data_IF_004743493074
#
_entry.id   IF_004743493074
#
_cell.length_a   1.000
_cell.length_b   1.000
_cell.length_c   1.000
_cell.angle_alpha   90.00
_cell.angle_beta   90.00
_cell.angle_gamma   90.00
#
_symmetry.space_group_name_H-M   'P 1'
#
loop_
_entity.id
_entity.type
_entity.pdbx_description
1 polymer ?
#
# COMPACT_ATOMS: atom_id res chain seq x y z
N UNK A 1 17.90 -10.81 14.58
CA UNK A 1 16.57 -11.47 14.34
C UNK A 1 15.81 -11.16 12.87
N UNK A 2 15.51 -12.02 12.05
CA UNK A 2 15.42 -11.86 10.94
C UNK A 2 13.76 -11.52 10.90
N UNK A 3 13.79 -10.62 10.47
CA UNK A 3 12.11 -9.62 10.27
C UNK A 3 11.27 -10.58 9.20
N UNK A 4 10.23 -11.17 9.88
CA UNK A 4 8.93 -11.52 8.97
C UNK A 4 8.17 -10.59 8.44
N UNK A 5 7.82 -10.91 7.21
CA UNK A 5 6.63 -9.77 6.08
C UNK A 5 5.84 -9.83 5.71
N UNK A 6 4.47 -9.29 5.57
CA UNK A 6 3.38 -9.94 4.59
C UNK A 6 3.03 -8.57 3.80
N UNK A 7 2.51 -9.28 2.41
CA UNK A 7 1.99 -7.76 2.23
C UNK A 7 0.41 -8.66 2.11
N UNK A 8 -0.56 -7.12 2.00
CA UNK A 8 -2.15 -7.35 2.51
C UNK A 8 -2.72 -6.47 1.05
N UNK A 9 -3.26 -6.77 -0.07
CA UNK A 9 -3.36 -6.20 -1.26
C UNK A 9 -4.96 -6.21 -1.23
N UNK A 10 -5.54 -5.34 -1.37
CA UNK A 10 -7.17 -5.08 -1.73
C UNK A 10 -7.59 -4.64 -2.81
N UNK A 11 -8.90 -5.24 -3.49
CA UNK A 11 -8.90 -5.05 -4.74
C UNK A 11 -10.67 -4.88 -4.79
N UNK A 12 -11.00 -4.29 -5.23
CA UNK A 12 -12.74 -4.04 -5.65
C UNK A 12 -12.71 -3.58 -6.94
N UNK A 13 -13.04 -4.65 -7.80
CA UNK A 13 -13.29 -4.68 -8.83
C UNK A 13 -14.98 -4.35 -9.06
N UNK A 14 -15.84 -4.61 -8.63
CA UNK A 14 -17.05 -4.25 -8.25
C UNK A 14 -17.65 -5.03 -7.26
N UNK A 15 -19.59 -4.75 -6.97
CA UNK A 15 -20.21 -5.30 -6.49
C UNK A 15 -21.21 -6.63 -7.53
N UNK A 16 -21.95 -7.66 -6.54
CA UNK A 16 -22.36 -7.84 -7.77
C UNK A 16 -23.31 -7.12 -8.97
N UNK A 17 -23.65 -6.26 -8.91
CA UNK A 17 -24.43 -5.26 -9.98
C UNK A 17 -23.21 -4.85 -11.16
N UNK A 18 -22.09 -5.36 -10.91
CA UNK A 18 -21.56 -4.89 -11.55
C UNK A 18 -21.43 -4.79 -12.82
N UNK A 19 -21.56 -3.89 -14.24
CA UNK A 19 -21.65 -3.94 -15.01
C UNK A 19 -20.21 -5.24 -15.62
N UNK A 20 -20.99 -6.20 -16.30
CA UNK A 20 -20.10 -8.00 -16.65
C UNK A 20 -19.33 -7.26 -18.08
N UNK A 21 -19.59 -6.16 -18.80
CA UNK A 21 -18.63 -5.90 -19.90
C UNK A 21 -17.71 -5.58 -19.48
N UNK A 22 -17.45 -4.08 -18.04
CA UNK A 22 -16.31 -3.65 -17.52
C UNK A 22 -15.06 -5.13 -16.76
N UNK A 23 -15.94 -5.90 -16.22
CA UNK A 23 -14.76 -6.74 -15.89
C UNK A 23 -13.28 -7.26 -16.08
N UNK A 24 -13.24 -7.30 -17.59
CA UNK A 24 -12.40 -7.53 -18.46
C UNK A 24 -11.28 -6.73 -17.89
N UNK A 25 -11.37 -5.66 -18.36
CA UNK A 25 -10.72 -4.43 -17.69
C UNK A 25 -10.04 -3.98 -16.77
N UNK A 26 -11.03 -4.24 -15.65
CA UNK A 26 -10.06 -4.00 -14.22
C UNK A 26 -9.53 -5.54 -13.55
N UNK A 27 -9.92 -6.42 -14.13
CA UNK A 27 -8.82 -7.58 -13.84
C UNK A 27 -7.23 -7.61 -14.49
N UNK A 28 -7.48 -7.15 -15.78
CA UNK A 28 -6.76 -6.70 -16.39
C UNK A 28 -5.56 -5.96 -15.79
N UNK A 29 -6.55 -4.28 -15.27
CA UNK A 29 -5.55 -3.51 -14.55
C UNK A 29 -5.45 -3.90 -12.85
N UNK A 30 -6.14 -4.84 -12.55
CA UNK A 30 -5.34 -5.98 -11.10
C UNK A 30 -4.66 -6.65 -11.58
N UNK A 31 -4.01 -7.00 -12.32
CA UNK A 31 -3.33 -8.12 -13.02
C UNK A 31 -1.85 -7.23 -13.69
N UNK A 32 -1.93 -6.08 -13.56
CA UNK A 32 -0.90 -5.12 -14.06
C UNK A 32 -0.07 -4.85 -12.58
N UNK A 33 -1.27 -4.91 -11.18
CA UNK A 33 -0.88 -4.17 -10.08
C UNK A 33 -0.13 -5.86 -8.88
N UNK A 34 -0.74 -6.85 -9.51
CA UNK A 34 -0.43 -8.01 -8.35
C UNK A 34 1.14 -8.08 -9.59
N UNK A 35 1.37 -8.51 -10.72
CA UNK A 35 2.34 -8.34 -11.65
C UNK A 35 3.17 -7.79 -10.53
N UNK A 36 3.29 -6.46 -10.42
CA UNK A 36 4.15 -5.47 -9.80
C UNK A 36 4.38 -5.72 -8.51
N UNK A 37 3.73 -6.03 -7.80
CA UNK A 37 3.54 -6.66 -6.59
C UNK A 37 5.09 -7.71 -6.66
N UNK A 38 4.87 -8.36 -7.26
CA UNK A 38 5.10 -9.86 -7.64
C UNK A 38 7.18 -9.54 -8.14
N UNK A 39 7.12 -8.18 -8.91
CA UNK A 39 8.28 -7.91 -9.25
C UNK A 39 9.24 -7.47 -8.10
N UNK A 40 8.72 -6.51 -7.63
CA UNK A 40 8.92 -6.13 -6.54
C UNK A 40 9.55 -6.68 -5.11
N UNK A 41 9.05 -7.81 -5.12
CA UNK A 41 8.99 -8.68 -3.87
C UNK A 41 9.86 -9.82 -4.20
N UNK A 42 10.08 -10.30 -5.84
CA UNK A 42 10.81 -10.95 -5.68
C UNK A 42 12.58 -11.42 -5.93
N UNK A 43 13.30 -9.92 -5.54
CA UNK A 43 14.61 -9.67 -5.21
C UNK A 43 14.93 -9.69 -3.40
N UNK A 44 13.56 -10.16 -2.61
CA UNK A 44 13.81 -10.01 -1.32
C UNK A 44 14.51 -12.14 -0.62
N UNK A 45 15.48 -11.51 0.06
CA UNK A 45 15.75 -12.50 0.61
C UNK A 45 15.36 -13.64 1.31
N UNK A 46 13.98 -12.86 2.08
CA UNK A 46 13.11 -13.86 2.51
C UNK A 46 11.87 -13.83 1.91
N UNK A 47 11.06 -15.08 2.17
CA UNK A 47 9.95 -14.99 1.58
C UNK A 47 9.20 -13.92 2.14
N UNK A 48 7.89 -13.11 0.94
CA UNK A 48 6.95 -12.55 1.57
C UNK A 48 5.30 -13.17 1.47
N UNK A 49 5.29 -13.37 2.43
CA UNK A 49 3.56 -13.57 2.18
C UNK A 49 2.69 -12.69 1.60
N UNK A 50 2.12 -12.83 0.27
CA UNK A 50 0.87 -12.04 -0.22
C UNK A 50 -0.23 -12.57 -0.51
N UNK A 51 -0.93 -11.60 0.88
CA UNK A 51 -2.88 -12.14 0.76
C UNK A 51 -3.58 -11.10 0.02
N UNK A 52 -4.48 -11.59 -0.79
CA UNK A 52 -5.48 -10.71 -1.09
C UNK A 52 -6.73 -10.70 -1.11
N UNK A 53 -6.77 -9.61 -0.41
CA UNK A 53 -8.54 -9.77 -0.36
C UNK A 53 -9.28 -9.21 -1.78
N UNK A 54 -10.39 -9.44 -2.13
CA UNK A 54 -11.37 -8.89 -3.22
C UNK A 54 -12.97 -8.75 -2.94
N UNK A 55 -13.05 -7.92 -3.79
CA UNK A 55 -14.58 -7.60 -4.01
C UNK A 55 -15.14 -7.76 -5.40
N UNK A 56 -15.39 -8.70 -6.25
CA UNK A 56 -15.49 -9.16 -7.58
C UNK A 56 -17.22 -9.81 -7.80
N UNK A 57 -17.96 -9.65 -8.95
CA UNK A 57 -19.41 -10.85 -8.60
C UNK A 57 -18.82 -11.68 -8.71
N UNK A 58 -19.45 -12.86 -8.47
CA UNK A 58 -19.29 -14.59 -7.95
C UNK A 58 -19.46 -14.87 -9.03
N UNK A 59 -19.62 -14.11 -10.04
CA UNK A 59 -19.24 -15.09 -11.94
C UNK A 59 -17.87 -14.71 -12.54
N UNK A 60 -17.22 -13.73 -11.39
CA UNK A 60 -15.91 -13.44 -12.12
C UNK A 60 -15.08 -14.37 -11.23
N UNK A 61 -15.25 -14.87 -9.97
CA UNK A 61 -14.46 -15.50 -8.25
C UNK A 61 -13.43 -16.56 -9.93
N UNK A 62 -13.48 -17.25 -10.78
CA UNK A 62 -12.61 -18.24 -11.58
C UNK A 62 -11.64 -17.72 -12.11
N UNK A 63 -11.60 -16.41 -12.84
CA UNK A 63 -10.43 -15.25 -13.50
C UNK A 63 -9.96 -14.51 -12.19
N UNK A 64 -10.44 -14.14 -11.22
CA UNK A 64 -10.32 -13.32 -9.71
C UNK A 64 -9.10 -14.81 -9.33
N UNK A 65 -9.45 -15.86 -8.94
CA UNK A 65 -8.69 -17.05 -8.77
C UNK A 65 -7.59 -16.95 -9.58
N UNK A 66 -7.28 -17.23 -10.87
CA UNK A 66 -6.32 -17.45 -11.26
C UNK A 66 -5.45 -16.20 -11.59
N UNK A 67 -6.07 -15.11 -11.57
CA UNK A 67 -4.85 -14.01 -11.56
C UNK A 67 -4.41 -14.04 -10.12
N UNK A 68 -4.87 -13.98 -9.29
CA UNK A 68 -4.34 -14.05 -7.92
C UNK A 68 -2.94 -15.18 -7.97
N UNK A 69 -3.54 -16.30 -8.53
CA UNK A 69 -2.93 -17.92 -8.23
C UNK A 69 -1.36 -18.07 -9.09
N UNK A 70 -1.78 -17.29 -10.48
CA UNK A 70 -0.54 -17.05 -11.45
C UNK A 70 0.70 -16.30 -10.57
N UNK A 71 0.43 -15.45 -9.32
CA UNK A 71 1.80 -14.87 -9.18
C UNK A 71 2.36 -15.32 -7.58
N UNK A 72 1.73 -16.80 -7.53
CA UNK A 72 1.73 -17.82 -5.94
C UNK A 72 1.59 -16.61 -4.98
N UNK A 73 0.38 -15.98 -5.18
CA UNK A 73 -0.40 -15.34 -3.92
C UNK A 73 -1.49 -15.99 -3.33
N UNK A 74 -2.37 -16.16 -2.14
CA UNK A 74 -3.00 -16.68 -1.78
C UNK A 74 -4.39 -15.23 -1.51
N UNK A 75 -5.40 -16.06 -1.37
CA UNK A 75 -7.05 -15.44 -1.30
C UNK A 75 -7.02 -15.41 -0.22
N UNK A 76 -7.81 -14.68 0.61
CA UNK A 76 -8.26 -14.26 1.84
C UNK A 76 -9.65 -15.23 1.43
N UNK A 77 -9.53 -16.53 2.64
CA UNK A 77 -11.12 -16.87 2.32
C UNK A 77 -12.73 -16.03 2.72
N UNK A 78 -12.04 -14.79 3.74
CA UNK A 78 -13.43 -14.19 3.65
C UNK A 78 -13.83 -13.49 2.43
N UNK A 79 -12.88 -13.40 2.31
CA UNK A 79 -13.35 -12.36 0.32
C UNK A 79 -14.75 -13.27 -0.02
N UNK A 80 -13.83 -14.50 -0.69
CA UNK A 80 -14.89 -15.75 -1.11
C UNK A 80 -16.47 -16.08 -0.37
N UNK A 81 -16.37 -15.86 0.64
CA UNK A 81 -17.99 -16.33 1.70
C UNK A 81 -18.49 -14.56 1.80
N UNK A 82 -18.08 -13.14 1.42
CA UNK A 82 -18.54 -12.08 1.75
C UNK A 82 -19.65 -12.02 0.42
N UNK A 83 -20.65 -11.47 1.26
CA UNK A 83 -21.70 -10.97 0.22
C UNK A 83 -21.69 -9.75 -0.93
N UNK A 84 -20.36 -9.54 -1.06
CA UNK A 84 -20.07 -8.66 -2.39
C UNK A 84 -20.44 -7.06 -2.66
N UNK A 85 -21.00 -6.74 -1.12
CA UNK A 85 -21.12 -4.99 -1.27
C UNK A 85 -19.90 -4.29 -1.47
N UNK A 86 -19.85 -3.54 -1.95
CA UNK A 86 -19.05 -2.74 -1.99
C UNK A 86 -18.84 -2.02 0.27
N UNK A 87 -17.76 -2.81 0.74
CA UNK A 87 -17.57 -1.74 1.98
C UNK A 87 -16.12 -1.46 2.13
N UNK A 88 -16.04 -0.42 1.31
CA UNK A 88 -14.96 0.45 1.51
C UNK A 88 -13.77 -0.34 1.20
N UNK A 89 -12.58 0.14 2.36
CA UNK A 89 -11.92 -0.73 2.92
C UNK A 89 -11.64 -2.04 3.46
N UNK A 90 -12.95 -2.39 4.25
CA UNK A 90 -13.09 -3.40 4.89
C UNK A 90 -12.54 -4.31 4.76
N UNK A 91 -12.66 -5.32 3.57
CA UNK A 91 -12.19 -6.36 3.22
C UNK A 91 -11.08 -6.79 3.28
N UNK A 92 -10.13 -5.76 3.14
CA UNK A 92 -8.31 -5.19 3.19
C UNK A 92 -8.27 -5.40 5.04
N UNK A 93 -8.83 -4.44 5.74
CA UNK A 93 -8.17 -4.28 6.88
C UNK A 93 -9.06 -5.40 7.46
N UNK A 94 -9.86 -5.86 7.56
CA UNK A 94 -10.17 -7.53 8.14
C UNK A 94 -9.06 -8.47 7.77
N UNK A 95 -8.76 -8.39 6.53
CA UNK A 95 -7.66 -9.76 6.14
C UNK A 95 -6.41 -8.97 7.02
N UNK A 96 -6.03 -7.95 7.03
CA UNK A 96 -5.07 -7.13 7.91
C UNK A 96 -4.94 -7.90 8.91
N UNK A 97 -6.00 -7.54 9.58
CA UNK A 97 -6.46 -7.75 11.29
C UNK A 97 -6.47 -9.61 11.24
N UNK A 98 -6.77 -10.49 10.72
CA UNK A 98 -6.64 -12.02 10.72
C UNK A 98 -4.85 -12.52 10.13
N UNK A 99 -4.48 -11.74 9.38
CA UNK A 99 -2.53 -11.83 8.99
C UNK A 99 -1.64 -11.43 10.58
N UNK A 100 -2.37 -10.65 10.71
CA UNK A 100 -1.40 -9.58 12.22
C UNK A 100 -2.16 -10.73 13.34
N UNK A 101 -3.35 -11.26 13.76
CA UNK A 101 -3.25 -11.89 14.89
C UNK A 101 -3.09 -13.16 14.82
N UNK A 102 -2.08 -13.87 13.73
CA UNK A 102 -1.40 -14.94 13.45
C UNK A 102 0.10 -14.77 13.47
N UNK A 103 0.59 -13.65 13.48
CA UNK A 103 2.08 -13.40 13.23
C UNK A 103 2.63 -12.68 14.60
N UNK A 104 3.53 -12.98 14.63
CA UNK A 104 4.38 -12.64 15.47
C UNK A 104 4.05 -10.78 15.77
N UNK A 105 4.09 -10.37 17.35
CA UNK A 105 3.80 -8.69 17.55
C UNK A 105 4.80 -7.71 16.43
N UNK A 106 6.04 -8.67 16.23
CA UNK A 106 7.07 -7.65 15.69
C UNK A 106 6.62 -7.69 14.27
N UNK A 107 5.79 -8.93 13.50
CA UNK A 107 5.49 -8.85 12.07
C UNK A 107 5.20 -7.44 11.44
N UNK A 108 5.74 -7.41 9.91
CA UNK A 108 5.66 -6.47 9.45
C UNK A 108 4.25 -6.42 8.26
N UNK A 109 3.32 -5.61 8.28
CA UNK A 109 2.23 -6.17 7.43
C UNK A 109 2.35 -4.50 6.56
N UNK A 110 2.48 -4.80 5.34
CA UNK A 110 2.42 -3.73 4.27
C UNK A 110 0.70 -3.73 3.46
N UNK A 111 0.28 -2.87 3.92
CA UNK A 111 -1.43 -3.12 3.00
C UNK A 111 -1.11 -1.86 1.90
N UNK A 112 -1.89 -2.05 0.94
CA UNK A 112 -2.03 -1.50 -0.57
C UNK A 112 -3.62 -1.91 -0.95
N UNK A 113 -3.88 -0.93 -1.75
CA UNK A 113 -5.54 -1.26 -2.20
C UNK A 113 -5.19 -0.83 -3.33
N UNK A 114 -5.81 -0.90 -4.52
CA UNK A 114 -6.71 -1.14 -5.54
C UNK A 114 -6.77 0.36 -6.54
N UNK A 115 -6.07 1.46 -5.99
CA UNK A 115 -6.94 2.55 -6.22
C UNK A 115 -6.75 2.68 -7.77
N UNK A 116 -8.55 3.49 -8.11
CA UNK A 116 -8.30 3.65 -9.14
C UNK A 116 -9.27 2.78 -10.42
N UNK A 117 -9.16 1.40 -9.77
CA UNK A 117 -9.33 -0.13 -10.87
C UNK A 117 -10.67 0.38 -11.51
N UNK A 118 -11.62 0.65 -10.71
CA UNK A 118 -13.10 1.14 -11.04
C UNK A 118 -13.37 1.90 -12.03
N UNK A 119 -12.08 2.89 -11.89
CA UNK A 119 -12.28 3.59 -13.60
C UNK A 119 -11.34 3.75 -14.46
N UNK A 120 -10.26 2.38 -14.21
CA UNK A 120 -9.28 2.48 -14.90
C UNK A 120 -8.16 3.50 -14.91
N UNK A 121 -7.84 4.32 -13.81
CA UNK A 121 -7.38 5.79 -14.06
C UNK A 121 -5.60 5.31 -14.43
N UNK A 122 -5.06 5.60 -15.29
CA UNK A 122 -3.66 5.62 -15.13
C UNK A 122 -2.72 6.29 -13.94
N UNK A 123 -3.35 7.90 -13.79
CA UNK A 123 -2.13 8.47 -12.70
C UNK A 123 -2.61 7.56 -11.48
N UNK A 124 -3.97 6.75 -11.08
CA UNK A 124 -3.98 6.03 -10.03
C UNK A 124 -3.02 4.79 -9.81
N UNK A 125 -2.91 4.43 -11.49
CA UNK A 125 -2.10 2.93 -11.46
C UNK A 125 -0.45 3.63 -11.13
N UNK A 126 -0.40 4.84 -11.64
CA UNK A 126 1.05 5.74 -11.47
C UNK A 126 1.19 5.78 -9.99
N UNK A 127 0.10 5.90 -8.93
CA UNK A 127 -0.12 6.06 -8.00
C UNK A 127 0.05 5.04 -6.96
N UNK A 128 -0.48 3.65 -7.07
CA UNK A 128 0.09 2.71 -6.32
C UNK A 128 1.55 2.27 -7.17
N UNK A 129 2.08 2.54 -8.16
CA UNK A 129 3.62 1.64 -8.43
C UNK A 129 4.16 2.75 -7.62
N UNK A 130 3.83 4.00 -7.63
CA UNK A 130 4.90 4.51 -6.78
C UNK A 130 4.92 4.86 -5.32
N UNK A 131 3.85 4.45 -4.79
CA UNK A 131 4.01 3.99 -3.27
C UNK A 131 4.38 2.54 -2.93
N UNK A 132 4.07 1.69 -4.02
CA UNK A 132 4.24 0.26 -3.39
C UNK A 132 5.56 -0.01 -4.15
N UNK A 133 5.87 0.93 -4.70
CA UNK A 133 7.54 0.52 -4.84
C UNK A 133 8.60 1.15 -3.93
N UNK A 134 7.85 2.32 -3.22
CA UNK A 134 9.26 3.16 -1.70
C UNK A 134 8.72 2.45 -0.88
N UNK A 135 7.49 1.69 -0.86
CA UNK A 135 7.21 1.31 0.61
C UNK A 135 7.79 -0.50 0.47
N UNK A 136 7.85 -1.08 -0.83
CA UNK A 136 8.53 -2.48 -0.61
C UNK A 136 10.03 -2.34 -0.20
N UNK A 137 10.65 -1.35 -0.92
CA UNK A 137 12.09 -1.30 -0.79
C UNK A 137 12.59 -0.57 -0.07
N UNK A 138 11.70 -0.04 0.91
CA UNK A 138 12.17 0.96 2.51
C UNK A 138 12.97 -0.03 3.19
N UNK A 139 13.84 0.92 3.57
CA UNK A 139 14.94 0.45 4.56
C UNK A 139 13.25 0.57 6.25
N UNK A 140 13.23 -0.50 6.58
CA UNK A 140 12.21 -0.36 7.75
C UNK A 140 13.27 -0.81 9.12
N UNK A 141 14.32 -0.48 9.54
CA UNK A 141 15.40 -0.49 10.70
C UNK A 141 14.56 0.32 11.76
N UNK A 142 14.09 1.83 11.58
CA UNK A 142 13.77 2.34 12.47
C UNK A 142 12.26 1.98 12.57
N UNK A 143 11.34 1.61 11.90
CA UNK A 143 10.28 0.83 12.32
C UNK A 143 10.40 0.06 13.15
N UNK A 144 11.14 -1.49 13.09
CA UNK A 144 11.35 -2.28 13.90
C UNK A 144 12.09 -2.31 14.98
N UNK A 145 12.95 -1.27 15.01
CA UNK A 145 14.24 -1.05 16.31
C UNK A 145 12.55 0.15 17.55
N UNK A 146 12.75 0.76 16.87
CA UNK A 146 11.29 1.68 17.83
C UNK A 146 9.73 0.91 17.88
N UNK A 147 9.82 0.82 19.19
CA UNK A 147 8.49 0.43 20.15
C UNK A 147 7.22 1.76 19.78
N UNK A 148 7.70 2.87 19.66
CA UNK A 148 7.22 3.97 19.42
C UNK A 148 6.38 4.86 18.30
N UNK A 149 7.15 4.04 17.04
CA UNK A 149 6.70 3.84 16.05
C UNK A 149 6.01 2.54 15.65
N UNK A 150 4.84 2.60 14.99
CA UNK A 150 3.95 1.27 14.66
C UNK A 150 3.24 1.33 13.25
N UNK A 151 4.03 2.48 12.30
CA UNK A 151 3.36 2.34 10.84
C UNK A 151 4.40 3.03 10.40
N UNK A 152 4.87 3.01 8.72
CA UNK A 152 5.28 3.48 8.04
C UNK A 152 4.47 3.79 6.71
N UNK A 153 4.84 5.03 5.85
CA UNK A 153 3.87 5.58 4.64
C UNK A 153 4.63 7.06 4.19
N UNK A 154 4.34 6.99 2.71
CA UNK A 154 4.86 7.74 2.07
C UNK A 154 4.30 9.21 2.64
N UNK A 155 3.27 9.60 2.81
CA UNK A 155 2.78 10.88 3.27
C UNK A 155 1.68 10.60 4.73
N UNK A 156 2.29 10.55 6.12
CA UNK A 156 1.78 10.41 7.08
C UNK A 156 0.86 11.83 7.30
N UNK A 157 -0.53 12.10 7.43
CA UNK A 157 -0.96 12.73 8.37
C UNK A 157 -0.36 13.22 8.91
N UNK A 158 -0.99 14.38 9.80
CA UNK A 158 -0.83 15.32 11.30
C UNK A 158 -1.56 14.37 12.33
N UNK A 159 -2.33 13.65 12.19
CA UNK A 159 -3.28 12.62 12.97
C UNK A 159 -2.84 11.26 12.72
N UNK A 160 -1.88 10.88 12.05
CA UNK A 160 -1.39 9.39 12.15
C UNK A 160 -1.65 8.60 11.10
N UNK A 161 -3.03 8.79 10.27
CA UNK A 161 -3.21 7.92 9.07
C UNK A 161 -1.99 8.67 7.77
N UNK A 162 -2.31 7.03 6.81
CA UNK A 162 -1.41 7.35 6.32
C UNK A 162 -1.80 7.65 4.39
N UNK A 163 -1.87 8.81 4.20
CA UNK A 163 -2.79 9.04 2.88
C UNK A 163 -2.42 7.97 1.87
N UNK A 164 -3.70 8.13 0.87
CA UNK A 164 -3.97 6.78 0.34
C UNK A 164 -4.17 5.62 0.60
N UNK A 165 -4.19 5.22 1.26
CA UNK A 165 -4.27 3.67 2.35
C UNK A 165 -2.99 2.96 1.81
N UNK A 166 -2.08 3.63 1.77
CA UNK A 166 -0.55 2.48 1.30
C UNK A 166 0.56 2.76 2.57
N UNK A 167 0.68 1.59 3.49
CA UNK A 167 1.45 1.99 4.78
C UNK A 167 1.83 0.67 5.41
N UNK A 168 2.99 0.22 6.17
CA UNK A 168 3.75 -0.55 6.62
C UNK A 168 2.80 0.09 8.20
N UNK A 169 2.55 -1.29 8.83
CA UNK A 169 1.90 -1.81 10.06
C UNK A 169 2.44 -2.88 11.24
N UNK A 170 2.64 -2.73 12.01
CA UNK A 170 3.28 -3.87 12.82
C UNK A 170 2.18 -4.54 13.47
N UNK A 171 1.91 -6.17 13.38
CA UNK A 171 0.70 -6.82 13.33
C UNK A 171 0.59 -6.69 15.02
N UNK A 172 1.52 -6.41 15.77
CA UNK A 172 0.75 -6.07 17.69
C UNK A 172 0.10 -4.98 17.56
N UNK A 173 0.35 -4.08 16.83
CA UNK A 173 -0.66 -3.27 17.10
C UNK A 173 -1.58 -2.87 15.87
N UNK A 174 -1.77 -3.64 14.97
CA UNK A 174 -2.94 -4.26 14.05
C UNK A 174 -3.63 -4.59 15.13
N UNK A 175 -3.63 -5.97 15.47
CA UNK A 175 -4.46 -7.03 15.85
C UNK A 175 -5.17 -6.39 17.26
N UNK A 176 -4.71 -4.98 17.99
CA UNK A 176 -5.38 -4.40 18.82
C UNK A 176 -6.17 -3.64 18.70
N UNK A 177 -6.35 -2.96 17.08
CA UNK A 177 -7.44 -2.74 16.54
C UNK A 177 -8.86 -3.17 16.44
N UNK A 178 -10.03 -2.55 16.83
CA UNK A 178 -11.20 -3.06 16.46
C UNK A 178 -11.42 -2.24 14.69
N UNK A 179 -11.96 -3.81 14.44
CA UNK A 179 -12.15 -3.70 12.48
C UNK A 179 -13.11 -4.42 12.56
N UNK A 180 -14.26 -2.85 12.24
CA UNK A 180 -15.26 -3.61 12.14
C UNK A 180 -16.33 -2.93 10.71
N UNK A 181 -17.14 -3.53 10.48
CA UNK A 181 -17.85 -2.70 9.45
C UNK A 181 -18.21 -1.97 9.64
N UNK A 182 -18.31 -1.02 8.59
CA UNK A 182 -18.70 1.19 8.31
C UNK A 182 -19.35 1.38 7.50
N UNK A 183 -20.21 2.09 7.06
CA UNK A 183 -20.59 2.72 6.51
C UNK A 183 -19.88 3.78 5.87
N UNK A 184 -19.43 4.40 6.60
CA UNK A 184 -18.49 5.62 6.99
C UNK A 184 -17.03 5.07 5.93
N UNK A 185 -17.23 5.78 5.20
CA UNK A 185 -15.98 5.84 4.12
C UNK A 185 -14.62 6.10 4.53
N UNK A 186 -14.49 7.42 6.29
CA UNK A 186 -13.12 7.46 6.69
C UNK A 186 -13.37 6.77 7.82
N UNK A 187 -14.06 5.66 8.04
CA UNK A 187 -13.36 4.74 9.21
C UNK A 187 -12.46 3.95 9.50
N UNK A 188 -11.80 3.29 8.61
CA UNK A 188 -10.89 2.69 8.25
C UNK A 188 -9.32 4.16 8.40
N UNK A 189 -9.44 5.14 7.71
CA UNK A 189 -8.86 6.01 8.07
C UNK A 189 -8.16 6.80 9.11
N UNK A 190 -9.34 6.64 10.14
CA UNK A 190 -9.66 6.79 11.57
C UNK A 190 -8.83 5.70 12.16
N UNK A 191 -9.33 4.52 11.75
CA UNK A 191 -8.93 3.40 12.13
C UNK A 191 -6.95 3.30 12.43
N UNK A 192 -6.57 3.83 11.60
CA UNK A 192 -5.22 3.23 11.08
C UNK A 192 -4.57 5.00 11.76
N UNK A 193 -5.04 5.81 12.36
CA UNK A 193 -5.11 7.20 12.78
C UNK A 193 -5.84 7.51 13.65
N UNK A 194 -5.31 9.00 14.40
CA UNK A 194 -6.99 9.13 15.61
C UNK A 194 -7.35 10.61 15.36
N UNK A 195 -8.25 11.27 14.80
CA UNK A 195 -9.03 11.89 14.71
C UNK A 195 -8.81 13.33 15.70
N UNK A 196 -8.77 12.87 16.73
CA UNK A 196 -8.27 13.43 18.00
C UNK A 196 -6.81 13.50 18.68
N UNK A 197 -5.97 12.80 17.72
CA UNK A 197 -4.61 12.93 18.49
C UNK A 197 -4.10 13.86 16.99
N UNK A 198 -3.89 15.12 18.12
CA UNK A 198 -3.08 16.12 17.28
C UNK A 198 -1.33 15.69 16.77
N UNK A 199 -0.66 14.83 17.66
CA UNK A 199 0.65 14.14 17.60
C UNK A 199 0.69 12.91 16.76
N UNK A 200 -0.53 12.01 16.05
CA UNK A 200 -0.47 10.82 15.67
C UNK A 200 0.43 10.42 14.53
N UNK A 201 1.12 11.86 14.31
CA UNK A 201 2.19 11.17 13.16
C UNK A 201 3.87 10.69 13.64
N UNK A 202 3.88 11.00 15.22
CA UNK A 202 4.79 10.70 16.04
C UNK A 202 5.39 9.02 15.98
N UNK A 203 3.63 8.56 15.84
CA UNK A 203 3.38 7.04 15.84
C UNK A 203 4.21 6.51 14.53
N UNK A 204 4.05 7.11 13.25
CA UNK A 204 4.98 6.87 11.87
C UNK A 204 6.20 7.28 11.31
N UNK A 205 6.68 6.50 10.62
CA UNK A 205 7.93 6.88 9.85
C UNK A 205 7.69 7.59 8.65
N UNK A 206 7.64 8.61 8.47
CA UNK A 206 7.32 8.94 7.16
C UNK A 206 8.54 8.34 5.98
N UNK A 207 8.43 7.90 4.36
CA UNK A 207 8.96 7.56 3.57
C UNK A 207 9.24 8.45 2.77
N UNK A 208 8.86 9.34 2.26
CA UNK A 208 9.00 10.62 1.44
C UNK A 208 11.08 10.92 1.32
N UNK A 209 11.69 10.60 2.45
CA UNK A 209 12.96 10.70 1.70
C UNK A 209 13.27 10.17 1.22
N UNK A 210 12.47 8.73 0.50
CA UNK A 210 13.03 7.95 -0.73
C UNK A 210 12.81 8.74 -1.80
N UNK A 211 11.76 9.96 -1.99
CA UNK A 211 11.13 10.67 -3.31
C UNK A 211 12.48 11.57 -2.81
N UNK A 212 13.47 12.19 -3.62
CA UNK A 212 14.04 13.42 -3.62
C UNK A 212 13.19 14.42 -4.10
N UNK A 213 13.27 15.89 -3.46
CA UNK A 213 12.56 16.97 -4.04
C UNK A 213 12.68 17.30 -5.30
N UNK A 214 13.33 16.78 -5.77
CA UNK A 214 13.34 17.23 -7.75
C UNK A 214 12.66 16.44 -8.52
N UNK A 215 12.21 15.06 -7.42
CA UNK A 215 11.19 14.39 -8.75
C UNK A 215 9.63 14.58 -8.36
N UNK A 216 9.53 15.29 -6.35
CA UNK A 216 7.96 15.36 -6.53
C UNK A 216 7.38 16.57 -5.79
N UNK A 217 8.43 17.64 -5.61
CA UNK A 217 8.33 19.20 -5.22
C UNK A 217 7.56 19.28 -4.05
N UNK A 218 7.98 18.07 -3.12
CA UNK A 218 7.42 17.85 -1.92
C UNK A 218 8.75 17.57 -0.95
N UNK A 219 8.89 18.61 0.15
CA UNK A 219 9.77 18.36 1.13
C UNK A 219 9.70 17.51 1.96
N UNK A 220 10.93 16.86 2.60
CA UNK A 220 10.70 15.77 3.70
C UNK A 220 10.12 16.23 4.76
N UNK A 221 9.17 16.05 5.68
CA UNK A 221 8.13 16.56 6.41
C UNK A 221 7.94 15.03 7.58
N UNK A 222 7.21 15.54 8.60
CA UNK A 222 6.86 14.67 9.92
C UNK A 222 5.58 13.94 9.22
N UNK A 223 4.79 14.88 8.56
CA UNK A 223 3.48 14.91 8.16
C UNK A 223 3.05 15.93 6.92
N UNK A 224 1.83 15.48 6.40
CA UNK A 224 1.20 16.14 4.79
C UNK A 224 -0.04 16.56 4.99
N UNK A 225 -0.32 17.77 4.80
CA UNK A 225 -1.82 18.09 4.20
C UNK A 225 -2.31 17.17 2.90
N UNK A 226 -3.92 17.39 2.86
CA UNK A 226 -4.15 16.56 1.68
C UNK A 226 -3.66 17.59 0.55
N UNK A 227 -3.32 18.51 0.46
CA UNK A 227 -3.35 19.85 -0.68
C UNK A 227 -1.77 19.25 -1.48
N UNK A 228 -0.70 19.05 -0.27
CA UNK A 228 0.64 18.70 -0.58
C UNK A 228 0.35 17.13 -1.17
N UNK A 229 0.12 16.49 -1.33
CA UNK A 229 -0.42 14.61 -1.72
C UNK A 229 -0.95 14.61 -2.93
N UNK A 230 -1.24 16.12 -3.56
CA UNK A 230 -1.91 16.47 -5.09
C UNK A 230 -1.17 17.73 -5.93
N UNK A 231 0.31 17.91 -5.60
CA UNK A 231 1.13 18.37 -6.04
C UNK A 231 1.07 18.02 -7.71
N UNK A 232 1.26 19.38 -8.03
CA UNK A 232 1.20 19.19 -10.13
C UNK A 232 2.29 18.17 -9.95
N UNK A 233 3.75 18.16 -9.46
CA UNK A 233 4.84 17.62 -9.82
C UNK A 233 4.81 16.23 -9.26
N UNK A 234 4.28 16.33 -7.98
CA UNK A 234 3.64 14.59 -7.85
C UNK A 234 3.24 14.14 -8.55
N UNK A 235 1.64 14.57 -9.37
CA UNK A 235 1.20 14.20 -10.54
C UNK A 235 1.75 13.88 -11.74
N UNK A 236 2.58 14.30 -12.38
CA UNK A 236 3.51 14.30 -13.10
C UNK A 236 4.23 13.02 -12.82
N UNK A 237 4.95 12.86 -11.60
CA UNK A 237 6.04 11.57 -11.29
C UNK A 237 4.77 10.46 -11.25
N UNK A 238 3.54 10.10 -10.84
CA UNK A 238 2.93 9.39 -10.97
C UNK A 238 2.39 9.14 -12.63
N UNK A 239 2.45 9.67 -13.64
CA UNK A 239 1.94 9.44 -14.56
C UNK A 239 3.17 8.86 -15.62
N UNK A 240 4.68 9.34 -14.81
CA UNK A 240 5.91 8.48 -15.44
C UNK A 240 5.84 7.36 -15.10
N UNK A 241 5.19 6.54 -13.65
CA UNK A 241 4.88 5.51 -13.32
C UNK A 241 3.84 4.81 -13.63
N UNK A 242 2.92 5.15 -14.38
CA UNK A 242 2.02 4.78 -15.19
C UNK A 242 2.43 4.25 -16.16
N UNK A 243 3.60 4.82 -16.65
CA UNK A 243 4.26 4.50 -17.91
C UNK A 243 5.28 3.23 -17.81
N UNK A 244 5.34 2.43 -16.31
CA UNK A 244 6.57 1.39 -16.47
C UNK A 244 6.06 0.29 -16.26
N UNK A 245 6.32 -0.55 -17.20
CA UNK A 245 6.04 -1.95 -17.26
C UNK A 245 6.79 -2.66 -15.92
N UNK A 246 7.65 -2.28 -15.60
CA UNK A 246 8.65 -3.04 -14.64
C UNK A 246 9.38 -1.88 -13.44
N UNK A 247 9.18 -2.46 -12.27
CA UNK A 247 10.51 -1.38 -11.28
C UNK A 247 11.55 -1.48 -11.85
N UNK A 248 12.06 -2.86 -12.68
CA UNK A 248 13.38 -3.03 -12.72
C UNK A 248 13.66 -2.00 -14.16
N UNK A 249 13.06 -1.36 -14.93
CA UNK A 249 13.47 -0.94 -15.89
C UNK A 249 13.46 0.78 -15.99
N UNK A 250 13.84 0.92 -14.52
CA UNK A 250 13.92 2.74 -13.96
C UNK A 250 15.44 3.02 -14.93
N UNK A 251 15.19 3.97 -15.99
CA UNK A 251 16.27 4.65 -16.05
C UNK A 251 17.50 4.83 -15.12
N UNK A 252 18.09 4.92 -14.97
CA UNK A 252 19.41 4.82 -13.67
C UNK A 252 19.14 6.64 -14.04
N UNK A 253 18.50 7.30 -13.28
CA UNK A 253 18.71 8.72 -12.57
C UNK A 253 20.65 8.90 -12.07
N UNK A 254 20.75 10.08 -12.50
CA UNK A 254 22.21 10.14 -12.31
C UNK A 254 22.87 10.14 -11.22
N UNK A 255 23.86 8.71 -10.70
CA UNK A 255 24.21 8.50 -9.78
C UNK A 255 24.94 9.39 -8.92
N UNK A 256 24.41 9.73 -7.86
CA UNK A 256 25.13 11.04 -7.29
C UNK A 256 26.05 10.56 -6.44
N UNK A 257 27.30 10.43 -6.93
CA UNK A 257 28.26 10.12 -6.02
C UNK A 257 28.18 10.90 -4.27
N UNK A 258 28.80 10.43 -3.38
CA UNK A 258 28.48 11.57 -2.44
C UNK A 258 30.25 12.06 -2.65
N UNK A 259 29.88 13.62 -2.48
CA UNK A 259 31.17 14.75 -2.34
C UNK A 259 30.89 14.48 -0.53
N UNK A 260 31.78 13.53 -0.33
CA UNK A 260 32.04 13.75 1.26
C UNK A 260 33.27 15.11 1.03
N UNK A 261 32.53 16.04 1.67
CA UNK A 261 33.77 17.35 1.66
C UNK A 261 34.16 17.26 2.90
N UNK A 262 35.91 17.51 2.98
CA UNK A 262 36.28 17.81 4.13
C UNK A 262 36.62 18.93 4.48
N UNK A 263 36.12 19.38 5.56
CA UNK A 263 36.69 20.23 6.52
C UNK A 263 37.53 19.95 7.63
N UNK A 264 38.67 20.06 7.29
CA UNK A 264 39.75 20.11 8.06
C UNK A 264 40.24 22.10 8.71
N UNK A 265 39.43 22.63 9.84
CA UNK A 265 40.59 23.09 10.48
C UNK A 265 40.02 23.29 12.10
#
# INVERSE_FOLDING_TARGET
MRQSRSVVYFAFLGDEDADPAAMPARLGFMGEQLRWIAELIRPSAEPIEVVVAYVAPRAWDAEVHHAIASHGFSIDPASIESDRRNRFEYPGFRAMKAVAERSSPDHLIYYCHSKGISQLSPGKMGLFRLHTEVGLTADLALLTGNPAITRAGLFPSRRGWCWHNFFWIKAGYMARLPVEESDDRYHFEALIGDHGDRQGYEGVLPLIDRLPFADTGIAAQPWYRPEETTSATLVETCYRYAGLQSPVTRPSGPAHGGSTGSASR
#
